data_IF_771495127500
#
_entry.id   IF_771495127500
#
_cell.length_a   1.000
_cell.length_b   1.000
_cell.length_c   1.000
_cell.angle_alpha   90.00
_cell.angle_beta   90.00
_cell.angle_gamma   90.00
#
_symmetry.space_group_name_H-M   'P 1'
#
loop_
_entity.id
_entity.type
_entity.pdbx_description
1 polymer ?
#
# COMPACT_ATOMS: atom_id res chain seq x y z
N UNK A 1 -13.34 5.55 35.54
CA UNK A 1 -11.59 5.08 35.32
C UNK A 1 -12.41 4.37 34.35
N UNK A 2 -11.89 4.37 32.81
CA UNK A 2 -11.98 3.61 31.51
C UNK A 2 -11.28 2.38 31.81
N UNK A 3 -11.81 1.29 31.72
CA UNK A 3 -10.77 0.22 31.74
C UNK A 3 -10.24 0.11 30.58
N UNK A 4 -9.32 -0.07 30.57
CA UNK A 4 -8.21 -0.20 28.92
C UNK A 4 -7.81 -1.81 29.15
N UNK A 5 -8.68 -2.48 28.61
CA UNK A 5 -8.15 -4.01 28.67
C UNK A 5 -7.34 -4.66 27.35
N UNK A 6 -6.74 -3.54 26.48
CA UNK A 6 -5.82 -3.80 25.50
C UNK A 6 -4.26 -3.52 26.66
N UNK A 7 -4.16 -3.10 27.51
CA UNK A 7 -2.83 -2.58 28.00
C UNK A 7 -1.83 -3.48 28.37
N UNK A 8 -1.15 -4.11 27.49
CA UNK A 8 -0.80 -5.17 27.63
C UNK A 8 0.35 -5.54 26.24
N UNK A 9 1.93 -5.38 26.57
CA UNK A 9 2.79 -5.75 25.59
C UNK A 9 2.94 -7.08 25.09
N UNK A 10 3.27 -7.22 24.13
CA UNK A 10 3.22 -8.43 23.42
C UNK A 10 5.06 -8.42 22.27
N UNK A 11 5.38 -9.95 22.70
CA UNK A 11 6.37 -10.57 21.71
C UNK A 11 6.46 -10.26 20.45
N UNK A 12 6.61 -9.02 19.55
CA UNK A 12 6.18 -8.54 18.32
C UNK A 12 7.33 -10.06 17.25
N UNK A 13 8.00 -10.66 18.02
CA UNK A 13 8.53 -11.69 17.04
C UNK A 13 7.90 -13.12 16.85
N UNK A 14 7.67 -13.15 18.68
CA UNK A 14 6.46 -14.35 18.46
C UNK A 14 4.64 -14.15 17.86
N UNK A 15 4.23 -12.64 17.98
CA UNK A 15 3.29 -12.28 16.78
C UNK A 15 3.19 -12.52 15.53
N UNK A 16 4.05 -12.41 14.62
CA UNK A 16 4.46 -12.06 13.64
C UNK A 16 4.71 -13.89 13.46
N UNK A 17 5.41 -14.78 14.30
CA UNK A 17 5.36 -16.66 14.00
C UNK A 17 3.52 -16.80 14.04
N UNK A 18 3.14 -16.56 14.72
CA UNK A 18 1.94 -17.04 15.35
C UNK A 18 0.77 -16.47 13.95
N UNK A 19 1.21 -15.57 13.15
CA UNK A 19 0.26 -14.90 12.14
C UNK A 19 1.02 -15.25 11.01
N UNK A 20 1.81 -15.97 10.75
CA UNK A 20 2.84 -16.14 9.67
C UNK A 20 2.27 -16.73 8.01
N UNK A 21 0.99 -16.91 8.50
CA UNK A 21 -0.27 -17.50 7.45
C UNK A 21 -0.84 -16.62 6.61
N UNK A 22 -1.08 -15.34 7.26
CA UNK A 22 -1.67 -14.03 7.13
C UNK A 22 -0.96 -13.46 6.49
N UNK A 23 0.14 -13.51 7.00
CA UNK A 23 1.58 -12.41 6.35
C UNK A 23 1.82 -13.00 4.61
N UNK A 24 1.65 -13.51 4.05
CA UNK A 24 1.54 -14.98 2.80
C UNK A 24 0.51 -14.01 1.81
N UNK A 25 1.00 -14.16 0.38
CA UNK A 25 -0.28 -13.92 -0.77
C UNK A 25 -1.51 -15.08 -0.55
N UNK A 26 -2.79 -14.66 -0.66
CA UNK A 26 -2.91 -13.49 -1.65
C UNK A 26 -3.27 -11.97 -0.17
N UNK A 27 -3.15 -12.36 1.13
CA UNK A 27 -3.89 -11.07 2.03
C UNK A 27 -2.03 -10.33 1.87
N UNK A 28 -1.25 -10.91 2.39
CA UNK A 28 0.33 -10.37 2.81
C UNK A 28 0.08 -9.11 3.86
N UNK A 29 -0.97 -8.57 4.49
CA UNK A 29 -0.73 -7.65 5.75
C UNK A 29 -1.77 -8.06 6.73
N UNK A 30 -1.68 -7.66 8.30
CA UNK A 30 -2.23 -8.18 9.13
C UNK A 30 -2.81 -6.44 9.79
N UNK A 31 -3.06 -6.16 10.64
CA UNK A 31 -3.35 -4.97 11.48
C UNK A 31 -2.81 -5.61 12.58
N UNK A 32 -2.24 -4.98 13.58
CA UNK A 32 -1.99 -5.56 15.15
C UNK A 32 -2.52 -5.16 16.08
N UNK A 33 -3.51 -3.49 16.22
CA UNK A 33 -3.90 -3.01 16.79
C UNK A 33 -5.51 -2.80 15.84
N UNK A 34 -6.84 -3.05 16.87
CA UNK A 34 -7.98 -2.63 15.94
C UNK A 34 -8.37 -2.14 16.78
N UNK A 35 -8.10 -1.42 17.77
CA UNK A 35 -8.75 -0.42 18.87
C UNK A 35 -8.12 1.12 18.84
N UNK A 36 -6.82 1.20 17.85
CA UNK A 36 -6.20 2.37 17.79
C UNK A 36 -6.85 3.38 17.00
N UNK A 37 -6.79 4.63 17.05
CA UNK A 37 -6.87 5.63 15.78
C UNK A 37 -6.05 4.98 14.36
N UNK A 38 -4.94 5.57 15.03
CA UNK A 38 -3.80 4.83 13.62
C UNK A 38 -3.60 3.55 13.25
N UNK A 39 -3.62 3.40 12.12
CA UNK A 39 -3.34 2.14 11.62
C UNK A 39 -1.30 1.77 11.82
N UNK A 40 -1.25 0.35 12.20
CA UNK A 40 -0.54 -0.32 13.17
C UNK A 40 -0.56 -1.14 12.55
N UNK A 41 0.19 -1.77 10.91
CA UNK A 41 -0.07 -2.87 10.12
C UNK A 41 1.23 -3.68 9.80
N UNK A 42 1.47 -5.39 9.93
CA UNK A 42 2.38 -5.57 9.38
C UNK A 42 2.28 -5.91 8.03
N UNK A 43 3.20 -5.71 7.07
CA UNK A 43 2.84 -6.68 5.54
C UNK A 43 3.80 -7.20 5.31
N UNK A 44 3.51 -8.92 4.62
CA UNK A 44 4.72 -9.65 4.36
C UNK A 44 4.68 -9.51 3.01
N UNK A 45 6.29 -10.11 2.53
CA UNK A 45 6.40 -10.57 1.06
C UNK A 45 5.88 -12.03 0.59
N UNK A 46 5.87 -11.97 -0.92
CA UNK A 46 5.70 -11.62 -1.95
C UNK A 46 4.53 -10.63 -2.24
N UNK A 47 4.69 -8.93 -2.00
CA UNK A 47 3.87 -8.44 -2.31
C UNK A 47 4.12 -7.28 -3.13
N UNK A 48 3.24 -7.36 -4.40
CA UNK A 48 3.66 -5.81 -5.60
C UNK A 48 2.52 -5.86 -5.90
N UNK A 49 2.51 -4.46 -6.09
CA UNK A 49 1.55 -3.96 -6.79
C UNK A 49 1.48 -2.49 -7.63
N UNK A 50 0.62 -2.43 -8.51
CA UNK A 50 0.72 -1.76 -10.27
C UNK A 50 -0.12 -0.15 -10.22
N UNK A 51 -0.88 -0.18 -8.67
CA UNK A 51 -1.15 1.33 -8.27
C UNK A 51 -0.81 1.85 -7.22
N UNK A 52 -0.90 3.16 -7.32
CA UNK A 52 -0.29 4.39 -6.28
C UNK A 52 -1.14 4.91 -5.43
N UNK A 53 -0.89 4.68 -4.13
CA UNK A 53 -1.61 5.36 -3.22
C UNK A 53 -1.43 6.69 -3.37
N UNK A 54 -2.32 7.51 -2.68
CA UNK A 54 -2.89 8.78 -2.19
C UNK A 54 -2.81 8.96 -0.71
N UNK A 55 -2.52 8.60 0.80
CA UNK A 55 -2.53 8.72 1.27
C UNK A 55 -2.92 10.09 2.31
N UNK A 56 -3.65 10.72 2.64
CA UNK A 56 -4.18 11.98 3.52
C UNK A 56 -3.42 12.25 4.75
N UNK A 57 -3.02 11.22 4.86
CA UNK A 57 -1.99 11.22 6.58
C UNK A 57 -0.11 10.60 6.31
N UNK A 58 0.43 10.84 7.74
CA UNK A 58 2.13 10.61 7.43
C UNK A 58 1.40 9.16 7.19
N UNK A 59 2.48 8.24 6.76
CA UNK A 59 3.00 6.75 6.99
C UNK A 59 4.39 6.72 7.14
N UNK A 60 4.37 5.91 7.64
CA UNK A 60 6.08 5.23 8.41
C UNK A 60 6.04 3.98 8.02
N UNK A 61 7.36 3.76 7.68
CA UNK A 61 7.55 2.11 7.13
C UNK A 61 9.52 1.97 8.19
N UNK A 62 8.91 0.82 8.53
CA UNK A 62 9.95 0.40 9.22
C UNK A 62 10.32 -1.36 8.29
N UNK A 63 11.51 -1.57 7.78
CA UNK A 63 11.76 -2.65 7.47
C UNK A 63 12.44 -3.41 8.48
N UNK A 64 11.62 -4.75 8.88
CA UNK A 64 12.29 -5.55 9.84
C UNK A 64 13.07 -6.71 9.24
N UNK A 65 12.50 -7.23 8.43
CA UNK A 65 13.65 -8.31 7.21
C UNK A 65 13.08 -8.38 5.87
N UNK A 66 14.29 -8.23 4.99
CA UNK A 66 14.52 -8.35 3.75
C UNK A 66 14.13 -6.63 2.80
N UNK A 67 14.19 -6.37 2.33
CA UNK A 67 14.20 -5.29 1.22
C UNK A 67 13.06 -4.98 0.90
N UNK A 68 12.75 -3.47 0.46
CA UNK A 68 11.76 -3.31 -0.69
C UNK A 68 11.93 -1.94 -1.39
N UNK A 69 11.19 -1.77 -1.86
CA UNK A 69 11.29 -0.51 -3.00
C UNK A 69 9.58 -0.20 -3.05
N UNK A 70 10.25 1.32 -2.00
CA UNK A 70 9.09 2.35 -2.80
C UNK A 70 9.00 2.77 -4.28
N UNK A 71 8.12 2.66 -4.72
CA UNK A 71 7.86 3.31 -5.84
C UNK A 71 7.42 4.23 -5.72
N UNK A 72 7.68 5.78 -6.29
CA UNK A 72 7.29 6.97 -5.79
C UNK A 72 6.78 7.66 -7.37
N UNK A 73 5.41 8.51 -7.31
CA UNK A 73 5.33 9.26 -8.78
C UNK A 73 5.14 10.82 -8.41
N UNK A 74 5.80 11.46 -8.67
CA UNK A 74 5.70 12.75 -9.02
C UNK A 74 5.81 13.81 -10.19
N UNK A 75 6.29 15.30 -10.20
CA UNK A 75 6.22 15.85 -10.99
C UNK A 75 7.39 15.83 -12.45
N UNK A 76 8.39 14.31 -11.17
CA UNK A 76 9.92 14.11 -11.74
C UNK A 76 9.48 12.88 -12.95
N UNK A 77 8.74 12.39 -12.37
CA UNK A 77 8.41 11.30 -13.25
C UNK A 77 8.00 10.00 -11.65
N UNK A 78 8.47 8.40 -12.18
CA UNK A 78 8.12 7.46 -11.73
C UNK A 78 9.60 7.05 -11.23
N UNK A 79 9.90 6.85 -10.03
CA UNK A 79 11.02 6.29 -9.49
C UNK A 79 11.48 5.81 -7.99
N UNK A 80 12.78 4.95 -7.71
CA UNK A 80 12.97 3.74 -6.62
C UNK A 80 13.26 4.76 -5.18
N UNK A 81 12.57 5.02 -4.35
CA UNK A 81 13.64 4.59 -2.85
C UNK A 81 13.52 3.35 -2.02
N UNK A 82 14.63 2.73 -2.23
CA UNK A 82 14.89 1.54 -1.48
C UNK A 82 14.68 2.01 -0.16
N UNK A 83 13.82 1.01 0.81
CA UNK A 83 14.15 0.62 2.31
C UNK A 83 14.84 -0.83 2.24
N UNK A 84 16.07 -0.78 3.18
CA UNK A 84 16.51 -1.75 3.56
C UNK A 84 16.33 -2.30 4.70
N UNK A 85 16.80 -3.56 5.12
CA UNK A 85 16.40 -4.75 6.42
C UNK A 85 16.97 -3.30 7.29
N UNK A 86 16.21 -2.89 8.51
CA UNK A 86 16.74 -2.29 9.81
C UNK A 86 16.89 -0.55 9.09
N UNK A 87 16.26 -0.31 7.84
CA UNK A 87 15.79 1.07 7.61
C UNK A 87 14.57 1.31 8.04
N UNK A 88 14.42 2.65 8.12
CA UNK A 88 13.30 3.38 8.46
C UNK A 88 12.69 4.94 7.41
N UNK A 89 11.67 4.73 6.66
CA UNK A 89 11.14 5.75 6.13
C UNK A 89 10.00 6.64 6.73
N UNK A 90 10.05 7.87 6.45
CA UNK A 90 8.68 8.49 6.46
C UNK A 90 8.40 9.00 5.21
N UNK A 91 6.93 8.75 4.98
CA UNK A 91 6.56 9.55 3.53
C UNK A 91 5.31 10.49 4.32
N UNK A 92 5.32 11.93 3.69
CA UNK A 92 4.45 12.87 4.02
C UNK A 92 3.17 12.41 3.37
N UNK A 93 2.63 12.96 3.87
CA UNK A 93 0.76 12.96 3.38
C UNK A 93 0.88 13.25 1.82
N UNK A 94 -0.16 12.76 0.97
CA UNK A 94 -0.41 13.43 -0.43
C UNK A 94 0.52 12.95 -1.67
N UNK A 95 1.80 11.94 -1.07
CA UNK A 95 2.83 11.57 -1.56
C UNK A 95 2.22 10.34 -2.52
N UNK A 96 2.02 10.35 -3.84
CA UNK A 96 1.57 8.71 -4.52
C UNK A 96 2.70 7.65 -4.25
N UNK A 97 2.49 6.89 -4.25
CA UNK A 97 3.56 5.74 -3.36
C UNK A 97 2.56 4.22 -3.92
N UNK A 98 3.50 3.58 -3.98
CA UNK A 98 3.64 2.22 -4.15
C UNK A 98 4.58 0.85 -3.91
N UNK A 99 4.32 0.72 -2.87
CA UNK A 99 5.71 -0.10 -1.86
C UNK A 99 5.26 -1.85 -2.68
N UNK A 100 6.57 -1.98 -2.77
CA UNK A 100 6.94 -3.06 -3.78
C UNK A 100 7.89 -4.19 -2.50
N UNK A 101 7.28 -5.55 -2.31
CA UNK A 101 7.64 -6.08 -1.60
C UNK A 101 8.11 -7.74 -2.55
N UNK A 102 8.86 -7.79 -3.37
CA UNK A 102 9.55 -8.78 -4.48
C UNK A 102 10.10 -10.57 -3.03
N UNK A 103 10.46 -10.19 -2.23
CA UNK A 103 11.25 -10.94 -1.74
C UNK A 103 10.34 -11.81 -0.83
N UNK A 104 10.53 -13.13 -0.66
CA UNK A 104 9.06 -14.02 0.03
C UNK A 104 9.87 -13.96 1.00
N UNK A 105 9.01 -13.79 2.37
CA UNK A 105 9.23 -14.12 3.84
C UNK A 105 10.00 -12.32 4.04
N UNK A 106 9.83 -11.22 3.32
CA UNK A 106 9.72 -10.18 4.01
C UNK A 106 8.67 -9.56 4.99
N UNK A 107 9.62 -8.60 6.18
CA UNK A 107 8.52 -8.27 6.67
C UNK A 107 9.00 -6.81 7.21
N UNK A 108 7.74 -6.33 7.15
CA UNK A 108 7.79 -4.62 7.42
C UNK A 108 6.46 -4.41 8.34
N UNK A 109 7.11 -2.90 9.18
CA UNK A 109 5.78 -2.97 9.73
C UNK A 109 5.69 -1.38 8.88
N UNK A 110 4.31 -0.97 9.13
CA UNK A 110 3.59 0.24 8.30
C UNK A 110 2.80 0.34 9.52
N UNK A 111 3.36 1.99 9.48
CA UNK A 111 2.33 3.25 10.58
C UNK A 111 1.82 4.01 9.78
N UNK A 112 0.45 3.76 9.76
CA UNK A 112 -0.52 5.45 9.13
C UNK A 112 -1.06 6.40 10.22
N UNK A 113 -0.85 7.41 10.07
CA UNK A 113 -1.86 8.60 11.12
C UNK A 113 -3.40 7.90 11.14
N UNK A 114 -3.68 8.80 12.01
CA UNK A 114 -5.27 8.63 12.33
C UNK A 114 -5.78 9.60 10.81
N UNK A 115 -6.77 8.94 10.60
CA UNK A 115 -7.95 9.38 9.49
C UNK A 115 -9.12 9.88 9.82
N UNK A 116 -9.42 11.15 9.64
CA UNK A 116 -10.74 12.16 9.86
C UNK A 116 -11.32 12.25 8.68
N UNK A 117 -12.79 12.65 9.10
CA UNK A 117 -13.87 12.34 8.46
C UNK A 117 -13.47 13.83 7.59
N UNK A 118 -13.96 13.68 6.32
CA UNK A 118 -13.90 14.72 4.85
C UNK A 118 -12.23 14.45 4.54
N UNK A 119 -11.46 13.85 4.87
CA UNK A 119 -10.42 13.60 4.30
C UNK A 119 -10.41 12.54 3.22
N UNK A 120 -9.60 12.20 1.51
CA UNK A 120 -10.16 11.51 0.79
C UNK A 120 -8.56 10.85 0.41
N UNK A 121 -8.90 9.92 0.45
CA UNK A 121 -7.84 8.81 -0.16
C UNK A 121 -7.72 8.64 -1.92
N UNK A 122 -7.32 8.62 -2.16
CA UNK A 122 -6.51 8.59 -3.85
C UNK A 122 -6.11 7.33 -3.84
N UNK A 123 -6.28 6.29 -5.12
CA UNK A 123 -5.89 5.71 -6.23
C UNK A 123 -5.45 6.00 -7.68
N UNK A 124 -4.34 6.19 -7.65
CA UNK A 124 -4.28 6.13 -9.51
C UNK A 124 -2.89 5.39 -10.02
N UNK A 125 -3.52 5.22 -11.34
CA UNK A 125 -2.89 4.34 -12.18
C UNK A 125 -1.25 5.15 -13.55
N UNK A 126 -0.57 4.47 -13.43
CA UNK A 126 -0.15 5.18 -14.36
C UNK A 126 0.72 4.18 -15.81
N UNK A 127 0.78 4.71 -16.90
CA UNK A 127 0.74 4.02 -18.08
C UNK A 127 2.47 3.24 -17.56
N UNK A 128 2.68 2.03 -18.19
CA UNK A 128 4.03 1.16 -17.86
C UNK A 128 4.88 2.32 -19.00
N UNK A 129 4.17 2.25 -20.10
CA UNK A 129 4.98 3.02 -21.58
C UNK A 129 5.55 4.59 -21.14
N UNK A 130 4.53 4.93 -21.16
CA UNK A 130 4.93 6.65 -20.87
C UNK A 130 4.47 7.62 -19.79
N UNK A 131 4.44 6.56 -18.68
CA UNK A 131 4.37 7.36 -17.58
C UNK A 131 2.72 8.32 -17.17
N UNK A 132 2.24 8.46 -18.06
CA UNK A 132 1.34 8.99 -18.04
C UNK A 132 -0.26 8.73 -17.18
N UNK A 133 -0.97 9.44 -16.44
CA UNK A 133 -1.84 9.04 -15.50
C UNK A 133 -2.95 8.09 -16.34
N UNK A 134 -3.29 7.19 -15.98
CA UNK A 134 -4.10 6.88 -16.82
C UNK A 134 -5.49 6.56 -16.00
N UNK A 135 -5.70 6.75 -15.07
CA UNK A 135 -6.91 6.83 -13.74
C UNK A 135 -6.74 7.03 -12.32
N UNK A 136 -8.16 7.70 -11.77
CA UNK A 136 -7.54 8.28 -10.25
C UNK A 136 -9.17 8.36 -9.82
N UNK A 137 -9.60 7.48 -8.61
CA UNK A 137 -10.41 7.16 -7.96
C UNK A 137 -10.13 7.90 -6.32
N UNK A 138 -11.00 8.44 -5.54
CA UNK A 138 -11.00 9.12 -4.64
C UNK A 138 -12.01 8.28 -4.10
N UNK A 139 -11.86 8.23 -2.57
CA UNK A 139 -12.60 7.78 -1.69
C UNK A 139 -13.03 8.16 -0.33
N UNK A 140 -13.79 8.97 -0.17
CA UNK A 140 -13.62 9.47 1.36
C UNK A 140 -13.82 8.72 2.61
N UNK A 141 -13.42 9.32 3.55
CA UNK A 141 -13.11 8.34 4.75
C UNK A 141 -14.42 8.22 5.93
N UNK A 142 -15.34 9.06 5.52
CA UNK A 142 -16.43 9.25 6.53
C UNK A 142 -17.18 8.12 6.00
N UNK A 143 -17.05 7.11 5.41
CA UNK A 143 -18.11 6.23 5.29
C UNK A 143 -17.59 4.98 6.55
N UNK A 144 -18.71 3.66 7.04
CA UNK A 144 -18.53 3.58 8.28
C UNK A 144 -17.68 2.26 8.25
N UNK A 145 -17.68 1.64 7.23
CA UNK A 145 -17.10 0.51 6.73
C UNK A 145 -15.58 0.39 6.46
N UNK A 146 -14.75 2.30 6.05
CA UNK A 146 -13.96 2.16 6.26
C UNK A 146 -13.45 1.69 4.55
N UNK A 147 -11.98 2.10 4.54
CA UNK A 147 -11.34 1.96 3.01
C UNK A 147 -10.86 0.86 3.05
N UNK A 148 -10.72 -0.28 3.45
CA UNK A 148 -10.20 -1.25 3.73
C UNK A 148 -11.10 -2.39 3.10
N UNK A 149 -12.55 -2.40 2.89
CA UNK A 149 -13.51 -2.78 2.70
C UNK A 149 -14.15 -2.42 1.32
N UNK A 150 -13.56 -1.28 0.81
CA UNK A 150 -13.90 -1.04 -0.84
C UNK A 150 -12.70 -1.24 -1.91
N UNK A 151 -11.88 -1.26 -1.11
CA UNK A 151 -10.52 -1.60 -2.36
C UNK A 151 -10.68 -2.91 -2.89
N UNK A 152 -11.07 -4.04 -2.80
CA UNK A 152 -11.20 -4.79 -3.87
C UNK A 152 -12.48 -4.52 -4.87
N UNK A 153 -13.36 -3.69 -4.54
CA UNK A 153 -14.65 -3.26 -5.74
C UNK A 153 -13.82 -1.92 -6.51
N UNK A 154 -12.92 -0.99 -6.32
CA UNK A 154 -12.10 0.10 -7.02
C UNK A 154 -11.60 -0.78 -7.82
N UNK A 155 -10.55 -1.57 -7.08
CA UNK A 155 -9.45 -2.47 -8.01
C UNK A 155 -10.22 -3.30 -9.24
N UNK A 156 -11.26 -3.89 -8.73
CA UNK A 156 -12.10 -4.30 -9.78
C UNK A 156 -12.82 -3.78 -11.32
N UNK A 157 -13.23 -2.58 -10.49
CA UNK A 157 -13.87 -1.63 -11.10
C UNK A 157 -12.33 -1.25 -12.58
N UNK A 158 -11.67 -1.18 -11.80
CA UNK A 158 -10.85 -0.49 -12.86
C UNK A 158 -9.96 -1.18 -13.81
N UNK A 159 -9.92 -2.95 -13.07
CA UNK A 159 -9.39 -4.02 -13.83
C UNK A 159 -10.29 -4.40 -14.88
N UNK A 160 -11.62 -3.90 -15.14
CA UNK A 160 -12.73 -4.59 -15.69
C UNK A 160 -12.85 -3.32 -16.62
N UNK A 161 -11.89 -2.07 -16.49
CA UNK A 161 -12.95 -1.14 -17.98
C UNK A 161 -11.57 -1.30 -18.62
N UNK A 162 -11.39 -1.22 -19.74
CA UNK A 162 -11.21 -1.37 -20.92
C UNK A 162 -10.57 0.08 -21.29
N UNK A 163 -11.54 1.15 -20.72
CA UNK A 163 -11.28 2.75 -21.22
C UNK A 163 -10.65 3.31 -20.31
N UNK A 164 -11.02 2.98 -19.64
CA UNK A 164 -10.22 3.63 -18.18
C UNK A 164 -8.74 3.05 -17.75
N UNK A 165 -8.27 1.87 -18.39
CA UNK A 165 -6.90 1.23 -18.77
C UNK A 165 -6.06 1.80 -19.98
N UNK A 166 -6.84 2.21 -20.71
CA UNK A 166 -6.29 2.58 -21.82
C UNK A 166 -5.63 3.79 -21.96
N UNK A 167 -4.19 4.14 -22.06
CA UNK A 167 -3.76 4.94 -21.97
C UNK A 167 -4.03 6.23 -23.10
N UNK A 168 -4.39 7.39 -23.02
CA UNK A 168 -4.97 8.32 -23.80
C UNK A 168 -4.22 8.90 -24.59
N UNK A 169 -2.66 8.97 -23.79
CA UNK A 169 -1.36 9.31 -24.60
C UNK A 169 -1.01 8.51 -25.78
N UNK A 170 -0.57 7.09 -25.59
CA UNK A 170 -0.02 6.20 -26.39
C UNK A 170 -0.50 4.88 -26.45
N UNK A 171 -2.10 4.68 -26.36
CA UNK A 171 -2.70 3.66 -26.95
C UNK A 171 -2.03 2.41 -25.80
N UNK A 172 -1.13 2.46 -25.04
CA UNK A 172 -0.80 1.24 -23.89
C UNK A 172 -1.98 1.12 -22.90
N UNK A 173 -2.62 -0.56 -23.14
CA UNK A 173 -3.25 -1.01 -21.86
C UNK A 173 -2.58 -1.04 -20.73
N UNK A 174 -3.32 -0.74 -19.71
CA UNK A 174 -2.50 -1.12 -18.46
C UNK A 174 -3.18 -2.49 -17.94
N UNK A 175 -2.19 -3.58 -17.49
CA UNK A 175 -2.56 -4.87 -17.22
C UNK A 175 -3.58 -5.27 -16.09
N UNK A 176 -4.52 -3.91 -15.38
CA UNK A 176 -5.10 -3.92 -14.08
C UNK A 176 -4.66 -4.70 -13.14
N UNK A 177 -5.48 -5.57 -12.91
CA UNK A 177 -4.96 -7.07 -12.21
C UNK A 177 -3.74 -7.77 -12.32
N UNK A 178 -3.44 -7.94 -13.55
CA UNK A 178 -2.27 -8.11 -14.01
C UNK A 178 -0.93 -8.23 -13.25
N UNK A 179 0.30 -9.04 -13.61
CA UNK A 179 1.49 -9.03 -13.00
C UNK A 179 2.17 -7.42 -13.52
N UNK A 180 2.63 -6.91 -12.78
CA UNK A 180 3.38 -5.74 -13.35
C UNK A 180 4.34 -6.64 -14.65
N UNK A 181 5.08 -5.20 -15.56
CA UNK A 181 5.91 -5.26 -16.59
C UNK A 181 7.26 -5.76 -16.34
N UNK A 182 8.23 -7.29 -16.74
CA UNK A 182 9.65 -6.97 -16.65
C UNK A 182 9.82 -6.56 -16.33
N UNK A 183 10.99 -5.82 -15.07
CA UNK A 183 11.52 -4.50 -14.83
C UNK A 183 11.03 -3.48 -14.02
N UNK A 184 9.69 -3.92 -13.58
CA UNK A 184 8.68 -3.10 -12.97
C UNK A 184 9.26 -2.86 -10.98
N UNK A 185 9.72 -3.86 -11.08
CA UNK A 185 10.65 -3.86 -9.54
C UNK A 185 12.20 -5.04 -10.15
N UNK A 186 13.61 -3.98 -9.44
CA UNK A 186 14.18 -4.52 -9.86
C UNK A 186 15.20 -4.03 -7.93
N UNK A 187 15.37 -5.23 -7.58
CA UNK A 187 16.10 -5.41 -6.32
C UNK A 187 17.34 -6.45 -6.34
#
# INVERSE_FOLDING_TARGET
MIEHPSLKAFNFKKWVEDNADQLKPPVGNKLMHKDADMIVMVVGGPNTRVDFHDDPVNEWFYQVKGDIILKIADQKGIYDIPIREGEVFMLPPHVLHAPQRPQVGSIGIVVEGARHAGMLEGFEWFCFNCQTKVHRVEVPLDVPEGIVDKLPQIFESFANDIDARTCENCGTLHPGKGPAPEGWVNI
#
